data_IF_673694070303
#
_entry.id   IF_673694070303
#
_cell.length_a   1.000
_cell.length_b   1.000
_cell.length_c   1.000
_cell.angle_alpha   90.00
_cell.angle_beta   90.00
_cell.angle_gamma   90.00
#
_symmetry.space_group_name_H-M   'P 1'
#
loop_
_entity.id
_entity.type
_entity.pdbx_description
1 polymer ?
#
# COMPACT_ATOMS: atom_id res chain seq x y z
N UNK A 1 13.43 -8.57 -14.13
CA UNK A 1 12.02 -8.18 -14.09
C UNK A 1 10.83 -8.78 -13.77
N UNK A 2 10.52 -8.53 -12.23
CA UNK A 2 9.01 -9.61 -11.97
C UNK A 2 7.88 -8.62 -12.10
N UNK A 3 7.60 -8.75 -13.30
CA UNK A 3 6.66 -8.18 -13.97
C UNK A 3 5.17 -8.05 -12.93
N UNK A 4 4.88 -9.06 -12.54
CA UNK A 4 3.82 -9.58 -11.54
C UNK A 4 4.44 -8.77 -10.13
N UNK A 5 4.79 -8.62 -9.62
CA UNK A 5 4.64 -7.82 -8.64
C UNK A 5 4.77 -6.02 -8.81
N UNK A 6 5.48 -5.67 -10.05
CA UNK A 6 5.21 -4.26 -10.58
C UNK A 6 4.05 -4.29 -10.76
N UNK A 7 3.12 -5.37 -11.37
CA UNK A 7 1.99 -4.81 -11.45
C UNK A 7 1.00 -4.87 -10.14
N UNK A 8 1.25 -5.39 -9.06
CA UNK A 8 0.62 -5.55 -8.06
C UNK A 8 1.18 -4.34 -7.18
N UNK A 9 1.81 -3.88 -7.41
CA UNK A 9 2.20 -2.93 -6.74
C UNK A 9 1.61 -1.41 -7.53
N UNK A 10 1.35 -1.43 -8.36
CA UNK A 10 0.95 -0.26 -9.50
C UNK A 10 -0.74 -0.30 -9.09
N UNK A 11 -1.01 -1.99 -9.06
CA UNK A 11 -2.72 -1.68 -8.97
C UNK A 11 -3.16 -1.21 -7.28
N UNK A 12 -1.93 -1.83 -5.98
CA UNK A 12 -2.18 -1.37 -4.87
C UNK A 12 -2.30 0.04 -4.75
N UNK A 13 -1.54 0.96 -5.31
CA UNK A 13 -1.73 2.39 -5.49
C UNK A 13 -2.49 3.19 -6.06
N UNK A 14 -3.05 2.41 -7.01
CA UNK A 14 -4.06 2.76 -7.55
C UNK A 14 -5.27 2.63 -6.50
N UNK A 15 -5.53 1.47 -5.92
CA UNK A 15 -6.54 0.99 -5.09
C UNK A 15 -6.48 2.41 -3.82
N UNK A 16 -5.42 2.33 -3.15
CA UNK A 16 -4.75 3.60 -2.13
C UNK A 16 -5.40 4.93 -2.79
N UNK A 17 -5.46 5.05 -3.67
CA UNK A 17 -5.51 6.75 -4.33
C UNK A 17 -7.09 6.93 -4.93
N UNK A 18 -7.96 5.63 -5.02
CA UNK A 18 -9.36 5.79 -5.48
C UNK A 18 -9.99 5.42 -4.12
N UNK A 19 -9.10 5.06 -3.06
CA UNK A 19 -9.80 4.49 -1.81
C UNK A 19 -10.58 3.25 -2.50
N UNK A 20 -10.11 2.39 -3.19
CA UNK A 20 -11.00 0.68 -3.56
C UNK A 20 -10.75 0.16 -2.56
N UNK A 21 -11.81 -0.06 -1.48
CA UNK A 21 -11.52 -0.84 -0.65
C UNK A 21 -11.57 -2.64 -1.06
N UNK A 22 -12.34 -2.57 -2.03
CA UNK A 22 -12.58 -4.15 -1.87
C UNK A 22 -11.41 -4.42 -2.95
N UNK A 23 -10.36 -3.36 -3.85
CA UNK A 23 -9.37 -4.40 -4.32
C UNK A 23 -8.07 -4.69 -3.28
N UNK A 24 -8.12 -2.88 -2.20
CA UNK A 24 -7.14 -3.48 -0.92
C UNK A 24 -7.54 -4.70 -0.47
N UNK A 25 -9.08 -5.00 -0.11
CA UNK A 25 -8.98 -5.99 1.02
C UNK A 25 -8.29 -7.27 -0.01
N UNK A 26 -8.46 -7.46 -1.13
CA UNK A 26 -7.74 -8.72 -1.80
C UNK A 26 -5.90 -8.64 -2.12
N UNK A 27 -5.50 -7.65 -2.08
CA UNK A 27 -4.28 -7.23 -1.94
C UNK A 27 -3.69 -7.22 -0.74
N UNK A 28 -4.28 -7.21 -0.11
CA UNK A 28 -4.08 -7.12 1.62
C UNK A 28 -3.32 -8.29 2.30
N UNK A 29 -3.08 -8.96 2.49
CA UNK A 29 -2.85 -10.16 3.72
C UNK A 29 -3.49 -9.79 5.15
N UNK A 30 -4.65 -11.14 5.25
CA UNK A 30 -5.41 -11.20 6.40
C UNK A 30 -4.68 -10.70 7.88
N UNK A 31 -3.51 -11.04 7.86
CA UNK A 31 -2.55 -10.74 9.06
C UNK A 31 -1.31 -9.48 8.90
N UNK A 32 -1.59 -8.97 7.98
CA UNK A 32 -0.94 -7.73 7.77
C UNK A 32 -0.71 -6.57 9.34
N UNK A 33 1.07 -6.31 9.15
CA UNK A 33 1.34 -5.74 10.49
C UNK A 33 1.94 -4.37 9.36
N UNK A 34 1.25 -3.07 9.84
CA UNK A 34 1.92 -2.03 9.02
C UNK A 34 2.12 -1.40 10.33
N UNK A 35 3.35 -0.28 10.52
CA UNK A 35 3.69 0.60 11.16
C UNK A 35 3.76 1.83 10.05
N UNK A 36 3.08 2.78 11.37
CA UNK A 36 3.02 4.04 10.89
C UNK A 36 3.72 5.12 11.24
N UNK A 37 4.09 6.26 10.05
CA UNK A 37 5.08 6.87 10.59
C UNK A 37 5.05 7.50 11.85
N UNK A 38 4.13 7.50 12.45
CA UNK A 38 4.00 7.69 14.31
C UNK A 38 4.45 6.39 15.62
N UNK A 39 5.19 5.52 14.25
CA UNK A 39 5.27 4.33 15.55
C UNK A 39 3.72 3.34 15.82
N UNK A 40 2.77 3.69 15.43
CA UNK A 40 1.37 2.81 15.45
C UNK A 40 1.46 1.50 14.76
N UNK A 41 1.25 0.47 15.40
CA UNK A 41 1.35 -0.82 14.61
C UNK A 41 -0.21 -0.88 14.61
N UNK A 42 -0.62 -1.02 13.17
CA UNK A 42 -2.00 -1.49 12.74
C UNK A 42 -2.03 -2.56 12.36
N UNK A 43 -3.75 -2.95 11.73
CA UNK A 43 -4.05 -4.49 10.98
C UNK A 43 -4.35 -3.94 9.92
N UNK A 44 -5.25 -5.19 9.05
CA UNK A 44 -5.73 -4.88 7.90
C UNK A 44 -6.87 -3.89 8.16
N UNK A 45 -7.69 -4.39 8.97
CA UNK A 45 -8.98 -3.74 9.19
C UNK A 45 -8.74 -2.02 9.21
N UNK A 46 -7.67 -1.76 10.06
CA UNK A 46 -7.61 -0.65 10.16
C UNK A 46 -7.34 0.29 9.17
N UNK A 47 -6.78 -0.46 7.81
CA UNK A 47 -6.37 0.14 7.13
C UNK A 47 -7.53 0.70 5.86
N UNK A 48 -8.98 -0.61 5.91
CA UNK A 48 -9.86 -0.63 5.50
C UNK A 48 -11.03 0.13 5.56
N UNK A 49 -11.14 0.56 7.09
CA UNK A 49 -11.64 1.49 7.82
C UNK A 49 -11.05 2.83 7.22
N UNK A 50 -10.13 3.23 7.35
CA UNK A 50 -9.33 4.89 7.25
C UNK A 50 -9.60 5.27 5.86
N UNK A 51 -9.65 4.06 4.49
CA UNK A 51 -10.04 4.57 3.72
C UNK A 51 -11.30 4.73 3.27
N UNK A 52 -12.26 3.68 4.25
CA UNK A 52 -13.68 3.43 3.73
C UNK A 52 -14.55 4.91 4.42
N UNK A 53 -14.07 4.93 5.71
CA UNK A 53 -14.25 6.82 6.73
C UNK A 53 -13.47 7.96 5.33
N UNK A 54 -12.73 7.60 4.87
CA UNK A 54 -11.95 9.18 3.94
C UNK A 54 -10.80 9.19 4.77
N UNK A 55 -10.79 9.07 5.98
CA UNK A 55 -9.35 9.02 7.05
C UNK A 55 -8.39 9.50 6.06
N UNK A 56 -7.90 8.22 5.38
CA UNK A 56 -7.03 8.24 4.30
C UNK A 56 -7.30 8.36 2.81
N UNK A 57 -7.10 9.80 2.61
CA UNK A 57 -7.83 9.86 1.47
C UNK A 57 -6.70 10.98 0.33
N UNK A 58 -6.03 9.95 -0.20
CA UNK A 58 -4.75 10.20 -1.03
C UNK A 58 -5.12 10.92 -2.74
N UNK A 59 -4.40 12.79 -2.80
CA UNK A 59 -4.91 12.88 -4.02
C UNK A 59 -3.72 12.74 -4.78
N UNK A 60 -2.55 12.61 -4.80
CA UNK A 60 -1.44 12.12 -5.51
C UNK A 60 -0.68 11.56 -4.58
N UNK A 61 0.08 10.48 -5.78
CA UNK A 61 1.48 9.57 -5.31
C UNK A 61 2.42 9.78 -6.31
N UNK A 62 3.08 9.86 -6.13
CA UNK A 62 4.40 9.58 -6.98
C UNK A 62 5.38 8.44 -6.43
N UNK A 63 5.74 7.43 -7.09
CA UNK A 63 7.00 6.45 -6.52
C UNK A 63 8.23 6.68 -7.66
N UNK A 64 8.78 7.04 -6.77
CA UNK A 64 10.50 6.83 -7.35
C UNK A 64 11.45 6.04 -6.61
N UNK A 65 12.61 5.49 -6.78
CA UNK A 65 13.65 4.85 -6.13
C UNK A 65 13.26 3.09 -5.80
N UNK A 66 11.98 2.66 -6.66
CA UNK A 66 11.66 1.68 -6.33
C UNK A 66 12.39 0.50 -6.76
N UNK A 67 13.37 -0.18 -5.86
CA UNK A 67 13.69 -1.04 -5.99
C UNK A 67 13.34 -2.69 -5.70
N UNK A 68 13.56 -3.46 -6.48
CA UNK A 68 12.48 -4.75 -5.75
C UNK A 68 13.74 -6.00 -5.78
N UNK A 69 13.46 -6.83 -4.86
CA UNK A 69 14.19 -7.73 -4.48
C UNK A 69 13.70 -9.22 -4.16
N UNK A 70 13.66 -9.89 -4.99
CA UNK A 70 13.38 -11.33 -4.85
C UNK A 70 14.37 -12.20 -4.33
N UNK A 71 13.33 -12.83 -3.06
CA UNK A 71 14.15 -13.99 -2.13
C UNK A 71 13.21 -15.40 -2.32
N UNK A 72 13.78 -16.52 -1.41
CA UNK A 72 12.72 -17.50 -2.33
C UNK A 72 12.24 -18.01 -2.10
N UNK A 73 11.10 -16.77 -1.27
CA UNK A 73 9.65 -17.42 -1.05
C UNK A 73 8.89 -15.67 -0.82
N UNK A 74 9.49 -14.70 -1.11
CA UNK A 74 8.76 -13.69 -0.85
C UNK A 74 9.65 -12.53 -2.04
N UNK A 75 9.15 -11.24 -2.34
CA UNK A 75 10.00 -10.20 -2.91
C UNK A 75 9.70 -8.69 -1.91
N UNK A 76 10.53 -8.41 -1.88
CA UNK A 76 10.80 -7.14 -0.67
C UNK A 76 10.90 -6.09 -1.92
N UNK A 77 10.18 -5.33 -1.28
CA UNK A 77 9.55 -3.67 -2.66
C UNK A 77 10.28 -2.65 -1.28
N UNK A 78 11.22 -1.92 -2.24
CA UNK A 78 11.27 -0.46 -1.65
C UNK A 78 11.09 0.56 -2.12
N UNK A 79 10.70 1.66 -1.99
CA UNK A 79 10.25 2.89 -2.78
C UNK A 79 10.82 4.00 -1.84
N UNK A 80 10.72 5.50 -2.55
CA UNK A 80 10.13 6.68 -2.51
C UNK A 80 8.72 7.26 -2.81
N UNK A 81 7.87 7.35 -1.61
CA UNK A 81 6.32 7.33 -1.93
C UNK A 81 6.33 9.14 -1.56
N UNK A 82 6.09 10.17 -2.70
CA UNK A 82 5.45 11.46 -1.51
C UNK A 82 3.85 11.30 -2.55
N UNK A 83 3.32 11.68 -1.21
CA UNK A 83 2.03 11.75 -1.00
C UNK A 83 1.21 13.20 -0.57
N UNK A 84 0.27 13.20 -1.51
CA UNK A 84 -0.59 14.52 -0.86
C UNK A 84 -1.95 13.80 -0.72
N UNK A 85 -2.57 14.55 0.33
CA UNK A 85 -4.09 14.06 0.84
C UNK A 85 -4.29 14.69 2.15
N UNK A 86 -4.90 13.68 2.86
CA UNK A 86 -4.93 13.24 4.63
C UNK A 86 -4.91 11.91 5.23
N UNK A 87 -4.42 11.79 5.70
CA UNK A 87 -4.31 10.57 6.76
C UNK A 87 -4.04 10.65 8.05
#
# INVERSE_FOLDING_TARGET
>A
MNTTIETLEDNLRQAMLTSDVAVLAELIADDLVWTMPTGQVVNKQFDLDAHRSGVFRFTRSEISDRQIHDYSNCVVVTLKAELAGTY
#
